data_IF_564230737218
#
_entry.id   IF_564230737218
#
_cell.length_a   1.000
_cell.length_b   1.000
_cell.length_c   1.000
_cell.angle_alpha   90.00
_cell.angle_beta   90.00
_cell.angle_gamma   90.00
#
_symmetry.space_group_name_H-M   'P 1'
#
loop_
_entity.id
_entity.type
_entity.pdbx_description
1 polymer ?
#
# COMPACT_ATOMS: atom_id res chain seq x y z
N UNK A 1 -10.09 4.87 17.26
CA UNK A 1 -9.96 5.72 18.24
C UNK A 1 -10.36 4.69 19.63
N UNK A 2 -9.74 4.68 20.76
CA UNK A 2 -10.12 4.13 22.01
C UNK A 2 -11.08 4.23 23.08
N UNK A 3 -11.21 5.81 23.44
CA UNK A 3 -12.56 6.69 23.79
C UNK A 3 -13.42 6.79 23.06
N UNK A 4 -13.26 7.24 21.89
CA UNK A 4 -14.76 7.33 20.71
C UNK A 4 -15.60 6.12 20.28
N UNK A 5 -14.52 4.84 20.53
CA UNK A 5 -15.12 4.26 20.16
C UNK A 5 -15.23 3.64 18.53
N UNK A 6 -14.71 4.67 17.75
CA UNK A 6 -14.92 4.65 16.23
C UNK A 6 -13.82 4.20 15.34
N UNK A 7 -13.67 4.18 14.28
CA UNK A 7 -12.67 3.91 13.12
C UNK A 7 -12.57 5.70 12.48
N UNK A 8 -11.35 5.62 12.72
CA UNK A 8 -11.08 7.11 11.79
C UNK A 8 -10.32 6.87 10.62
N UNK A 9 -10.73 7.93 9.44
CA UNK A 9 -10.16 8.09 8.65
C UNK A 9 -8.79 8.77 9.04
N UNK A 10 -7.88 9.06 8.08
CA UNK A 10 -6.59 8.88 8.25
C UNK A 10 -6.48 10.25 8.14
N UNK A 11 -7.22 11.19 8.29
CA UNK A 11 -7.24 12.71 8.53
C UNK A 11 -7.74 13.46 10.15
N UNK A 12 -8.44 12.14 10.40
CA UNK A 12 -8.73 12.35 12.04
C UNK A 12 -7.68 11.89 12.98
N UNK A 13 -6.59 11.30 12.42
CA UNK A 13 -5.38 11.06 13.19
C UNK A 13 -4.83 11.95 12.88
N UNK A 14 -4.19 12.64 14.79
CA UNK A 14 -3.08 13.77 14.50
C UNK A 14 -1.95 13.02 15.51
N UNK A 15 -0.75 13.10 15.00
CA UNK A 15 0.09 12.99 16.10
C UNK A 15 -0.31 11.43 17.00
N UNK A 16 -0.65 10.76 16.30
CA UNK A 16 -1.03 9.35 16.68
C UNK A 16 -2.45 9.22 17.93
N UNK A 17 -2.80 10.53 18.14
CA UNK A 17 -3.90 10.58 18.66
C UNK A 17 -5.49 10.72 17.76
N UNK A 18 -6.64 10.96 18.70
CA UNK A 18 -8.02 10.82 17.78
C UNK A 18 -8.11 12.63 17.43
N UNK A 19 -8.39 13.71 16.96
CA UNK A 19 -8.42 14.67 16.52
C UNK A 19 -9.59 15.38 17.60
N UNK A 20 -10.72 14.36 17.47
CA UNK A 20 -11.73 14.86 18.62
C UNK A 20 -11.62 14.99 20.16
N UNK A 21 -11.14 13.64 20.49
CA UNK A 21 -11.07 13.45 22.17
C UNK A 21 -9.11 13.45 22.25
N UNK A 22 -8.57 13.58 21.56
CA UNK A 22 -7.18 13.23 22.21
C UNK A 22 -6.37 11.80 22.59
N UNK A 23 -7.51 11.14 23.11
CA UNK A 23 -7.28 9.62 23.17
C UNK A 23 -6.70 8.71 22.36
N UNK A 24 -5.59 8.13 22.74
CA UNK A 24 -4.48 6.93 21.62
C UNK A 24 -5.61 6.52 20.57
N UNK A 25 -5.01 6.62 19.35
CA UNK A 25 -5.72 5.90 18.38
C UNK A 25 -4.45 4.45 17.72
N UNK A 26 -5.08 3.34 18.21
CA UNK A 26 -4.37 2.29 17.68
C UNK A 26 -5.07 1.71 16.18
N UNK A 27 -4.21 1.30 15.77
CA UNK A 27 -4.10 0.59 13.95
C UNK A 27 -4.87 -0.89 14.71
N UNK A 28 -5.81 -1.34 14.17
CA UNK A 28 -6.17 -2.94 13.97
C UNK A 28 -6.79 -3.29 12.54
N UNK A 29 -6.14 -4.34 12.73
CA UNK A 29 -6.64 -5.39 11.61
C UNK A 29 -7.93 -5.46 11.47
N UNK A 30 -8.58 -5.55 10.63
CA UNK A 30 -10.18 -5.70 10.42
C UNK A 30 -10.74 -5.83 9.08
N UNK A 31 -11.56 -7.13 9.21
CA UNK A 31 -11.94 -7.41 7.67
C UNK A 31 -13.09 -6.61 7.27
N UNK A 32 -13.24 -5.90 6.21
CA UNK A 32 -13.75 -4.96 5.68
C UNK A 32 -14.26 -5.14 4.28
N UNK A 33 -15.51 -5.08 3.84
CA UNK A 33 -16.26 -4.99 2.33
C UNK A 33 -15.42 -3.65 1.48
N UNK A 34 -14.88 -4.47 0.68
CA UNK A 34 -14.25 -3.64 -0.48
C UNK A 34 -15.16 -4.28 -1.97
N UNK A 35 -15.34 -2.74 -2.39
CA UNK A 35 -15.79 -3.18 -3.91
C UNK A 35 -14.29 -2.56 -4.91
N UNK A 36 -14.00 -3.78 -5.56
CA UNK A 36 -13.42 -4.11 -6.19
C UNK A 36 -13.20 -2.52 -7.49
N UNK A 37 -13.41 -1.33 -7.39
CA UNK A 37 -12.87 -0.08 -8.09
C UNK A 37 -11.96 0.07 -9.23
N UNK A 38 -10.80 -0.81 -8.45
CA UNK A 38 -9.27 -0.93 -9.62
C UNK A 38 -9.33 -1.89 -10.15
N UNK A 39 -10.60 -2.52 -10.79
CA UNK A 39 -10.76 -3.19 -11.96
C UNK A 39 -11.47 -2.75 -13.06
N UNK A 40 -11.79 -1.38 -12.20
CA UNK A 40 -12.06 -0.28 -13.82
C UNK A 40 -11.73 0.75 -13.53
N UNK A 41 -9.91 0.93 -13.33
CA UNK A 41 -9.30 1.82 -13.36
C UNK A 41 -8.82 2.29 -14.59
N UNK A 42 -8.16 1.69 -15.47
CA UNK A 42 -8.35 1.58 -17.10
C UNK A 42 -9.00 2.55 -17.37
N UNK A 43 -10.12 2.15 -17.05
CA UNK A 43 -11.57 2.70 -18.04
C UNK A 43 -12.00 4.36 -17.61
N UNK A 44 -11.99 4.20 -15.83
CA UNK A 44 -12.11 5.33 -15.52
C UNK A 44 -11.05 6.42 -15.88
N UNK A 45 -10.02 6.17 -16.08
CA UNK A 45 -8.94 6.84 -16.62
C UNK A 45 -9.17 7.78 -18.25
N UNK A 46 -9.40 6.47 -18.91
CA UNK A 46 -9.29 6.53 -20.37
C UNK A 46 -10.45 7.44 -20.36
N UNK A 47 -11.76 6.89 -20.26
CA UNK A 47 -12.85 7.85 -20.30
C UNK A 47 -13.21 8.92 -20.09
N UNK A 48 -12.06 9.84 -19.40
CA UNK A 48 -11.93 11.09 -19.06
C UNK A 48 -11.34 11.73 -20.14
N UNK A 49 -10.82 11.78 -21.64
CA UNK A 49 -10.39 12.48 -21.95
C UNK A 49 -11.21 12.69 -23.40
N UNK A 50 -12.91 12.14 -23.39
CA UNK A 50 -13.60 12.14 -23.84
C UNK A 50 -14.72 12.77 -23.37
N UNK A 51 -14.61 12.89 -22.36
CA UNK A 51 -15.29 13.33 -21.14
C UNK A 51 -15.28 15.26 -21.36
N UNK A 52 -16.88 16.16 -21.80
CA UNK A 52 -16.99 17.29 -21.80
C UNK A 52 -17.32 17.44 -20.39
N UNK A 53 -16.20 18.09 -19.33
CA UNK A 53 -15.73 18.27 -18.15
C UNK A 53 -14.94 19.51 -18.04
N UNK A 54 -14.96 19.99 -16.54
CA UNK A 54 -13.94 20.70 -16.10
C UNK A 54 -12.73 20.44 -15.68
N UNK A 55 -11.81 20.69 -16.83
CA UNK A 55 -9.94 20.57 -17.25
C UNK A 55 -9.52 20.15 -15.68
N UNK A 56 -10.07 20.81 -14.90
CA UNK A 56 -9.15 21.09 -13.50
C UNK A 56 -10.12 19.67 -12.97
N UNK A 57 -10.86 19.04 -12.81
CA UNK A 57 -11.43 18.18 -12.09
C UNK A 57 -10.72 16.95 -12.67
N UNK A 58 -10.74 17.06 -14.10
CA UNK A 58 -10.31 15.18 -14.71
C UNK A 58 -8.88 15.39 -14.81
N UNK A 59 -8.51 16.26 -14.67
CA UNK A 59 -6.51 16.46 -13.95
C UNK A 59 -6.43 15.91 -12.47
N UNK A 60 -7.75 16.13 -11.64
CA UNK A 60 -7.39 15.99 -10.67
C UNK A 60 -7.80 13.94 -10.40
N UNK A 61 -8.77 13.58 -11.19
CA UNK A 61 -9.07 12.17 -11.20
C UNK A 61 -8.18 11.37 -12.06
N UNK A 62 -7.46 11.76 -13.09
CA UNK A 62 -6.28 11.36 -13.62
C UNK A 62 -5.05 11.04 -12.32
N UNK A 63 -4.84 12.21 -11.70
CA UNK A 63 -3.52 12.27 -10.72
C UNK A 63 -3.75 11.05 -9.37
N UNK A 64 -5.12 11.54 -9.01
CA UNK A 64 -5.67 10.49 -7.99
C UNK A 64 -6.12 8.81 -8.69
N UNK A 65 -6.28 8.41 -9.62
CA UNK A 65 -6.70 7.45 -10.34
C UNK A 65 -4.86 6.75 -10.62
N UNK A 66 -3.78 8.17 -10.68
CA UNK A 66 -2.75 7.52 -10.91
C UNK A 66 -2.07 6.36 -11.31
N UNK A 67 -2.30 6.50 -12.80
CA UNK A 67 -1.58 4.87 -14.13
C UNK A 67 -0.30 5.49 -14.31
N UNK A 68 0.27 4.38 -13.77
CA UNK A 68 1.74 4.14 -13.99
C UNK A 68 2.45 3.24 -14.95
N UNK A 69 3.05 2.92 -15.84
CA UNK A 69 3.41 1.70 -16.37
C UNK A 69 4.85 1.32 -16.55
N UNK A 70 5.14 0.36 -15.40
CA UNK A 70 6.22 -0.08 -14.86
C UNK A 70 6.95 -1.13 -15.38
N UNK A 71 7.65 -2.02 -14.49
CA UNK A 71 7.62 -3.35 -14.39
C UNK A 71 7.94 -3.63 -12.67
N UNK A 72 7.62 -5.02 -12.35
CA UNK A 72 7.62 -5.92 -11.16
C UNK A 72 9.03 -6.62 -11.52
N UNK A 73 9.69 -6.08 -10.64
CA UNK A 73 11.37 -6.97 -10.70
C UNK A 73 11.12 -7.41 -9.12
N UNK A 74 11.84 -9.10 -9.31
CA UNK A 74 11.71 -9.70 -8.29
C UNK A 74 13.52 -9.56 -7.97
N UNK A 75 13.85 -9.72 -6.49
CA UNK A 75 15.10 -9.75 -6.05
C UNK A 75 15.28 -10.86 -5.30
N UNK A 76 16.51 -11.42 -5.25
CA UNK A 76 16.16 -12.82 -4.11
C UNK A 76 16.51 -11.71 -2.86
N UNK A 77 16.63 -13.03 -2.19
CA UNK A 77 17.40 -12.40 -0.45
C UNK A 77 17.97 -13.47 -0.13
N UNK A 78 19.33 -13.11 0.94
CA UNK A 78 20.28 -13.77 1.18
C UNK A 78 19.28 -15.22 2.59
N UNK A 79 18.13 -15.17 2.34
CA UNK A 79 16.94 -15.64 4.04
C UNK A 79 16.49 -16.39 2.45
N UNK A 80 16.64 -16.60 1.29
CA UNK A 80 16.38 -17.89 0.14
C UNK A 80 14.40 -17.31 -0.02
N UNK A 81 14.39 -16.37 -0.02
CA UNK A 81 13.07 -15.46 -0.25
C UNK A 81 13.28 -14.93 -0.86
N UNK A 82 12.32 -14.57 -2.60
CA UNK A 82 12.17 -13.63 -3.57
C UNK A 82 10.83 -12.21 -2.46
N UNK A 83 11.54 -11.26 -3.27
CA UNK A 83 11.04 -9.73 -2.47
C UNK A 83 10.77 -9.33 -3.97
N UNK A 84 9.15 -9.06 -4.66
CA UNK A 84 8.89 -8.79 -5.82
C UNK A 84 8.89 -7.19 -5.42
N UNK A 85 9.26 -6.10 -6.45
CA UNK A 85 9.50 -4.67 -6.06
C UNK A 85 8.22 -4.10 -7.41
N UNK A 86 7.95 -2.54 -7.39
CA UNK A 86 7.20 -2.05 -8.38
C UNK A 86 8.10 -0.71 -8.73
N UNK A 87 8.39 -0.95 -9.73
CA UNK A 87 9.31 0.23 -10.23
C UNK A 87 9.01 1.13 -11.69
N UNK A 88 8.83 2.06 -12.04
CA UNK A 88 8.39 3.27 -13.50
C UNK A 88 9.73 3.44 -14.09
N UNK A 89 10.81 3.04 -12.79
CA UNK A 89 11.95 3.41 -13.30
C UNK A 89 13.04 2.29 -13.41
N UNK A 90 12.80 1.31 -14.33
CA UNK A 90 13.30 0.18 -14.25
C UNK A 90 14.59 0.03 -15.54
N UNK A 91 14.99 1.20 -15.95
CA UNK A 91 15.98 1.89 -16.33
C UNK A 91 17.27 1.97 -15.34
N UNK A 92 17.12 2.41 -14.20
CA UNK A 92 17.77 2.65 -12.99
C UNK A 92 18.21 1.96 -12.41
N UNK A 93 17.59 0.14 -12.53
CA UNK A 93 18.06 -0.60 -11.31
C UNK A 93 19.76 -1.28 -11.01
N UNK A 94 20.41 -1.20 -11.75
CA UNK A 94 21.66 -0.63 -11.90
C UNK A 94 22.45 0.19 -10.92
N UNK A 95 21.42 1.11 -10.64
CA UNK A 95 21.85 1.58 -9.42
C UNK A 95 21.21 1.64 -8.05
N UNK A 96 20.66 0.84 -8.22
CA UNK A 96 19.85 0.00 -6.73
C UNK A 96 20.95 -0.50 -6.06
N UNK A 97 20.85 0.35 -4.52
CA UNK A 97 21.90 0.04 -3.71
C UNK A 97 21.47 -0.35 -1.95
N UNK A 98 20.19 -0.27 -1.96
CA UNK A 98 19.13 -0.77 -0.73
C UNK A 98 17.81 -0.97 -1.80
N UNK A 99 17.28 -1.83 -1.05
CA UNK A 99 15.81 -1.92 -0.56
C UNK A 99 15.22 -1.47 0.54
N UNK A 100 13.99 -0.91 0.72
CA UNK A 100 13.21 -0.94 1.76
C UNK A 100 12.05 -1.84 2.03
N UNK A 101 11.74 -1.52 2.62
CA UNK A 101 10.04 -3.02 3.48
C UNK A 101 9.42 -1.47 4.38
N UNK A 102 8.00 -2.38 4.01
CA UNK A 102 6.89 -1.26 5.11
C UNK A 102 7.33 -2.06 6.36
N UNK A 103 7.22 -1.57 7.69
CA UNK A 103 7.06 -2.46 8.85
C UNK A 103 5.93 -3.24 8.77
N UNK A 104 5.07 -2.97 7.89
CA UNK A 104 3.89 -4.06 7.71
C UNK A 104 4.27 -5.78 6.85
N UNK A 105 5.37 -5.38 6.53
CA UNK A 105 5.49 -6.39 5.05
C UNK A 105 5.69 -7.69 5.96
N UNK A 106 4.85 -8.99 5.39
CA UNK A 106 5.20 -10.03 5.80
C UNK A 106 6.72 -10.95 6.26
N UNK A 107 7.45 -10.64 5.71
CA UNK A 107 8.91 -10.76 5.67
C UNK A 107 9.34 -10.33 6.71
N UNK A 108 9.06 -9.10 7.36
CA UNK A 108 9.49 -8.49 8.52
C UNK A 108 9.12 -9.44 9.80
N UNK A 109 8.40 -10.02 9.69
CA UNK A 109 7.18 -11.22 10.94
C UNK A 109 8.20 -12.83 10.48
N UNK A 110 7.92 -13.29 8.98
CA UNK A 110 8.84 -14.47 8.74
C UNK A 110 9.93 -14.42 8.64
N UNK A 111 10.71 -13.72 8.76
CA UNK A 111 12.44 -13.30 9.15
C UNK A 111 12.64 -13.25 11.09
N UNK A 112 12.52 -13.20 11.66
CA UNK A 112 12.24 -12.74 12.81
C UNK A 112 13.35 -13.79 13.60
N UNK A 113 13.26 -15.18 13.17
CA UNK A 113 14.26 -15.71 13.63
C UNK A 113 15.82 -15.26 13.71
N UNK A 114 16.19 -14.99 12.09
CA UNK A 114 17.30 -15.35 11.15
C UNK A 114 17.47 -13.47 11.60
N UNK A 115 16.89 -12.29 11.88
CA UNK A 115 17.65 -10.84 12.33
C UNK A 115 18.46 -11.18 13.31
N UNK A 116 19.56 -10.71 13.00
CA UNK A 116 20.61 -10.27 14.05
C UNK A 116 20.50 -8.94 15.61
N UNK A 117 19.40 -8.33 14.91
CA UNK A 117 18.70 -6.80 15.79
C UNK A 117 16.97 -6.69 15.78
N UNK A 118 16.76 -7.63 15.96
CA UNK A 118 15.61 -7.85 15.95
C UNK A 118 14.75 -6.94 17.00
N UNK A 119 15.30 -7.24 18.23
CA UNK A 119 14.48 -6.28 18.60
C UNK A 119 14.60 -4.88 18.35
N UNK A 120 15.99 -4.46 17.73
CA UNK A 120 15.49 -2.54 17.43
C UNK A 120 14.83 -2.66 16.08
N UNK A 121 14.48 -3.87 15.29
CA UNK A 121 13.44 -4.26 14.49
C UNK A 121 12.43 -3.70 14.81
N UNK A 122 12.24 -4.59 15.79
CA UNK A 122 10.47 -4.23 16.71
C UNK A 122 10.06 -3.65 17.48
N UNK A 123 10.93 -2.56 17.78
CA UNK A 123 10.52 -1.40 18.28
C UNK A 123 10.62 -0.73 17.26
N UNK A 124 11.39 -0.45 16.19
CA UNK A 124 10.56 0.28 15.21
C UNK A 124 9.28 0.38 14.27
N UNK A 125 9.15 -1.51 14.51
CA UNK A 125 7.28 -1.61 14.16
C UNK A 125 6.53 -1.75 14.67
N UNK A 126 6.23 -1.22 16.04
CA UNK A 126 6.02 -0.87 16.81
C UNK A 126 5.74 0.82 16.91
N UNK A 127 6.52 1.67 16.88
CA UNK A 127 6.42 2.60 16.67
C UNK A 127 5.62 3.33 15.49
N UNK A 128 6.21 2.72 14.36
CA UNK A 128 5.53 2.86 13.06
C UNK A 128 3.98 2.58 12.93
N UNK A 129 3.72 1.57 14.03
CA UNK A 129 2.04 0.91 14.10
C UNK A 129 1.37 1.84 14.79
N UNK A 130 2.15 2.98 14.96
CA UNK A 130 1.31 4.35 16.26
C UNK A 130 1.03 5.68 15.12
N UNK A 131 1.86 5.39 13.44
CA UNK A 131 1.48 6.68 12.49
C UNK A 131 0.19 6.06 11.54
N UNK A 132 -0.79 6.98 11.43
CA UNK A 132 -1.43 6.84 10.49
C UNK A 132 -0.51 7.05 9.19
N UNK A 133 -1.23 6.34 7.78
CA UNK A 133 -0.69 6.17 6.39
C UNK A 133 -0.63 7.79 6.32
N UNK A 134 -1.66 8.61 6.78
CA UNK A 134 -0.98 9.83 6.17
C UNK A 134 0.14 10.84 6.68
N UNK A 135 0.02 10.65 8.10
CA UNK A 135 1.79 11.01 8.77
C UNK A 135 2.98 10.38 8.23
N UNK A 136 2.64 9.29 8.04
CA UNK A 136 3.67 8.13 7.22
C UNK A 136 4.16 9.05 5.75
N UNK A 137 3.57 10.00 5.11
CA UNK A 137 3.09 9.74 3.58
C UNK A 137 3.87 11.63 3.94
N UNK A 138 3.26 12.93 2.82
CA UNK A 138 3.77 13.94 2.94
C UNK A 138 4.31 14.82 3.86
N UNK A 139 3.67 14.45 5.17
CA UNK A 139 4.06 15.44 6.19
C UNK A 139 5.70 15.06 6.95
N UNK A 140 6.32 14.11 6.74
CA UNK A 140 7.69 13.18 7.16
C UNK A 140 8.61 14.03 6.55
N UNK A 141 8.75 15.01 7.27
CA UNK A 141 10.12 15.92 7.21
C UNK A 141 11.51 14.98 7.24
N UNK A 142 11.44 13.97 8.22
CA UNK A 142 12.73 12.75 9.28
C UNK A 142 12.42 11.69 8.29
N UNK A 143 13.06 10.90 7.43
CA UNK A 143 13.61 9.74 7.17
C UNK A 143 14.03 9.02 8.23
N UNK A 144 13.07 7.96 8.64
CA UNK A 144 13.65 7.14 9.92
C UNK A 144 13.98 5.67 9.04
N UNK A 145 14.30 4.87 9.67
CA UNK A 145 14.21 3.48 9.16
C UNK A 145 15.55 2.62 10.01
N UNK A 146 15.47 1.39 10.22
CA UNK A 146 16.18 0.48 10.66
C UNK A 146 16.56 -0.77 9.48
N UNK A 147 17.87 -0.97 9.23
CA UNK A 147 18.61 -1.92 8.63
C UNK A 147 18.22 -3.32 9.29
N UNK A 148 17.46 -4.47 8.71
CA UNK A 148 16.93 -5.48 8.83
C UNK A 148 18.51 -6.51 8.99
N UNK A 149 19.72 -6.63 9.70
CA UNK A 149 20.85 -6.49 9.94
C UNK A 149 20.72 -7.93 9.75
N UNK A 150 21.60 -9.23 9.02
CA UNK A 150 22.00 -10.72 8.84
C UNK A 150 21.14 -10.99 7.39
N UNK A 151 20.32 -10.30 6.69
CA UNK A 151 19.63 -10.06 5.72
C UNK A 151 20.14 -9.09 4.62
N UNK A 152 20.17 -9.42 3.51
CA UNK A 152 20.85 -8.81 2.05
C UNK A 152 19.59 -9.32 1.14
N UNK A 153 19.09 -7.87 0.00
CA UNK A 153 18.54 -8.23 -0.87
C UNK A 153 19.79 -8.81 -1.90
N UNK A 154 19.21 -9.20 -3.16
CA UNK A 154 20.47 -9.83 -4.04
C UNK A 154 19.71 -8.56 -5.30
N UNK A 155 20.34 -7.72 -5.97
CA UNK A 155 20.13 -7.13 -7.37
C UNK A 155 20.10 -7.78 -7.82
N UNK A 156 19.11 -8.11 -9.03
CA UNK A 156 18.55 -9.34 -10.13
C UNK A 156 19.74 -9.04 -11.28
N UNK A 157 20.11 -7.52 -10.97
CA UNK A 157 20.86 -7.18 -12.65
C UNK A 157 22.15 -6.73 -12.76
N UNK A 158 22.91 -7.59 -11.46
CA UNK A 158 24.30 -7.71 -11.61
C UNK A 158 24.53 -8.25 -9.86
N UNK A 159 24.03 -9.21 -9.40
CA UNK A 159 24.42 -10.07 -8.56
C UNK A 159 24.94 -9.49 -7.07
N UNK A 160 25.08 -7.80 -6.98
CA UNK A 160 25.23 -7.42 -5.97
C UNK A 160 24.64 -7.45 -4.57
N UNK A 161 25.24 -7.93 -3.43
CA UNK A 161 23.82 -7.79 -2.11
C UNK A 161 23.85 -6.12 -1.45
N UNK A 162 22.82 -5.98 -1.52
CA UNK A 162 22.48 -4.57 -1.02
C UNK A 162 21.50 -5.04 0.39
N UNK A 163 21.47 -4.03 1.37
CA UNK A 163 21.28 -3.69 2.38
C UNK A 163 19.41 -3.79 2.49
N UNK A 164 18.63 -4.44 3.21
CA UNK A 164 17.45 -3.98 3.76
C UNK A 164 17.00 -3.63 4.55
N UNK A 165 16.32 -2.18 4.12
CA UNK A 165 16.29 -1.51 5.67
C UNK A 165 14.32 -1.55 5.41
N UNK A 166 13.82 -1.19 6.58
CA UNK A 166 12.48 -0.94 7.18
C UNK A 166 12.06 0.47 7.47
N UNK A 167 11.11 1.16 6.64
CA UNK A 167 10.69 2.27 7.22
C UNK A 167 9.33 2.64 6.51
N UNK A 168 8.83 3.35 7.51
CA UNK A 168 7.34 3.99 7.75
C UNK A 168 6.90 4.59 6.06
N UNK A 169 8.03 5.30 5.63
CA UNK A 169 7.76 5.84 4.26
C UNK A 169 7.19 5.03 3.05
N UNK A 170 7.64 3.75 3.10
CA UNK A 170 6.77 2.40 2.69
C UNK A 170 5.69 1.71 3.19
N UNK A 171 4.52 2.03 1.99
CA UNK A 171 3.02 1.70 2.87
C UNK A 171 3.21 0.26 2.44
N UNK A 172 2.33 -0.80 3.21
CA UNK A 172 2.29 -2.22 2.42
C UNK A 172 1.04 -1.90 1.53
N UNK A 173 0.33 -1.24 1.46
CA UNK A 173 -1.30 -1.07 0.83
C UNK A 173 -0.47 -0.21 -0.41
N UNK A 174 0.38 -0.07 -0.94
CA UNK A 174 0.84 0.21 -2.05
C UNK A 174 1.96 -0.16 -3.07
N UNK A 175 2.03 -0.73 -4.18
CA UNK A 175 2.68 -1.41 -5.15
C UNK A 175 2.72 -2.66 -4.02
N UNK A 176 4.03 -3.41 -3.93
CA UNK A 176 4.27 -4.82 -3.27
C UNK A 176 4.42 -4.19 -1.67
N UNK A 177 4.12 -3.46 -1.15
CA UNK A 177 5.05 -2.93 0.46
C UNK A 177 6.25 -3.13 0.40
N UNK A 178 7.29 -3.52 -0.56
CA UNK A 178 8.57 -3.27 -0.95
C UNK A 178 9.02 -2.45 -2.01
N UNK A 179 10.48 -1.82 -2.01
CA UNK A 179 11.03 -0.82 -3.28
C UNK A 179 12.61 -1.07 -3.18
N UNK A 180 12.76 -0.97 -4.25
CA UNK A 180 14.12 -0.70 -4.46
C UNK A 180 14.11 0.72 -4.31
N UNK A 181 15.53 1.40 -4.18
CA UNK A 181 15.99 1.92 -3.76
C UNK A 181 17.08 2.73 -4.79
N UNK A 182 16.92 4.03 -5.62
CA UNK A 182 17.78 3.91 -6.51
C UNK A 182 18.16 5.93 -6.01
N UNK A 183 19.37 6.04 -4.61
CA UNK A 183 19.75 7.21 -4.39
C UNK A 183 19.81 8.33 -5.60
N UNK A 184 20.64 8.18 -6.59
CA UNK A 184 21.24 9.11 -7.58
C UNK A 184 20.16 9.52 -8.09
N UNK A 185 18.85 8.85 -8.09
CA UNK A 185 17.72 9.39 -9.14
C UNK A 185 16.29 9.72 -8.45
N UNK A 186 16.05 9.02 -7.25
CA UNK A 186 15.35 9.89 -6.29
C UNK A 186 15.46 9.91 -5.16
N UNK A 187 14.85 11.81 -4.99
CA UNK A 187 15.16 12.78 -3.86
C UNK A 187 14.82 12.20 -2.41
N UNK A 188 14.24 11.44 -2.04
CA UNK A 188 13.59 10.60 -0.94
C UNK A 188 14.96 9.28 -0.82
N UNK A 189 15.08 8.45 -1.91
CA UNK A 189 16.29 7.53 -1.87
C UNK A 189 17.50 8.49 -1.19
N UNK A 190 17.83 9.29 -2.23
CA UNK A 190 19.03 10.20 -1.76
C UNK A 190 19.03 10.75 -0.31
N UNK A 191 17.72 11.27 0.19
CA UNK A 191 17.97 11.85 1.44
C UNK A 191 18.19 10.47 2.20
N UNK A 192 17.57 9.40 2.66
CA UNK A 192 18.06 8.16 2.98
C UNK A 192 19.32 7.57 3.00
N UNK A 193 19.82 7.79 2.01
CA UNK A 193 20.93 7.12 1.65
C UNK A 193 22.05 7.90 2.56
N UNK A 194 21.77 9.26 2.06
CA UNK A 194 22.74 10.42 2.97
C UNK A 194 22.68 10.15 4.73
N UNK A 195 21.67 10.20 5.19
CA UNK A 195 21.27 9.83 6.30
C UNK A 195 21.74 8.70 6.97
N UNK A 196 21.67 7.21 6.09
CA UNK A 196 22.29 6.22 6.45
C UNK A 196 23.40 5.40 5.96
N UNK A 197 24.53 5.76 5.00
CA UNK A 197 25.35 5.83 4.62
C UNK A 197 25.20 4.74 3.46
N UNK A 198 24.44 4.78 2.97
CA UNK A 198 23.70 3.77 2.01
C UNK A 198 25.02 4.08 0.62
N UNK A 199 25.24 3.29 -0.15
CA UNK A 199 26.23 3.85 -1.78
C UNK A 199 25.03 4.49 -2.87
N UNK A 200 25.95 5.50 -3.06
CA UNK A 200 25.28 6.00 -4.04
C UNK A 200 25.65 6.07 -5.75
N UNK A 201 24.94 5.45 -6.73
CA UNK A 201 25.68 4.89 -8.04
C UNK A 201 24.88 5.76 -8.60
N UNK A 202 25.57 6.41 -9.62
CA UNK A 202 25.16 7.08 -11.19
C UNK A 202 24.67 6.40 -11.82
N UNK A 203 23.50 6.16 -12.54
CA UNK A 203 23.31 5.28 -13.56
C UNK A 203 22.76 6.31 -15.08
N UNK A 204 22.60 7.46 -14.65
CA UNK A 204 22.40 8.56 -15.52
C UNK A 204 22.81 9.87 -15.34
N UNK A 205 23.54 10.28 -16.15
CA UNK A 205 24.54 11.19 -16.13
C UNK A 205 24.00 12.27 -16.43
N UNK A 206 24.64 13.21 -15.72
CA UNK A 206 23.75 14.77 -15.74
C UNK A 206 24.14 15.68 -14.69
N UNK A 207 24.34 14.87 -13.49
CA UNK A 207 24.20 15.80 -12.48
C UNK A 207 25.33 15.73 -11.43
N UNK A 208 25.51 16.33 -10.00
CA UNK A 208 26.37 15.79 -8.90
C UNK A 208 25.56 15.23 -8.10
N UNK A 209 25.88 13.97 -7.96
CA UNK A 209 24.85 13.33 -7.54
C UNK A 209 25.59 12.96 -5.55
N UNK A 210 26.84 13.43 -5.42
CA UNK A 210 27.06 13.62 -3.97
C UNK A 210 26.40 14.80 -3.37
N UNK A 211 25.86 15.96 -4.12
CA UNK A 211 25.21 16.90 -3.51
C UNK A 211 23.73 16.80 -3.73
N UNK A 212 22.91 16.16 -4.35
CA UNK A 212 21.64 16.24 -4.90
C UNK A 212 21.12 15.00 -5.74
N UNK A 213 19.52 14.61 -5.70
CA UNK A 213 19.77 13.65 -6.75
C UNK A 213 19.64 13.88 -7.73
N UNK A 214 20.09 13.32 -9.12
CA UNK A 214 19.90 14.07 -10.52
C UNK A 214 18.34 13.71 -10.54
N UNK A 215 17.29 14.13 -10.85
CA UNK A 215 16.13 13.79 -11.27
C UNK A 215 15.92 14.44 -12.51
N UNK A 216 15.89 13.90 -13.87
CA UNK A 216 15.50 14.29 -14.85
C UNK A 216 13.81 14.72 -15.05
N UNK A 217 13.85 15.91 -15.60
CA UNK A 217 12.26 16.52 -16.03
C UNK A 217 11.69 15.59 -17.21
N UNK A 218 12.81 15.49 -18.21
CA UNK A 218 13.01 14.87 -19.50
C UNK A 218 13.36 13.25 -19.47
N UNK A 219 13.21 12.47 -20.24
CA UNK A 219 13.75 11.06 -20.98
C UNK A 219 14.86 11.04 -21.65
N UNK A 220 15.35 12.38 -21.43
CA UNK A 220 16.86 12.35 -22.65
C UNK A 220 18.03 12.47 -22.03
N UNK A 221 18.21 11.68 -20.74
CA UNK A 221 19.80 11.33 -20.21
C UNK A 221 20.00 10.27 -20.85
N UNK A 222 21.23 10.50 -20.40
CA UNK A 222 22.21 9.01 -21.05
C UNK A 222 22.87 7.99 -19.87
N UNK A 223 22.13 6.70 -20.18
CA UNK A 223 22.79 5.64 -19.12
C UNK A 223 24.03 5.30 -19.21
N UNK A 224 24.38 4.97 -17.52
CA UNK A 224 26.02 5.08 -17.53
C UNK A 224 26.00 4.30 -16.66
N UNK A 225 26.91 3.36 -16.46
CA UNK A 225 27.27 2.57 -15.56
C UNK A 225 26.40 1.27 -15.22
N UNK A 226 25.47 1.06 -16.51
CA UNK A 226 24.46 -0.03 -16.35
C UNK A 226 24.59 -0.93 -17.66
N UNK A 227 25.61 -1.22 -17.79
CA UNK A 227 26.32 -2.32 -18.52
C UNK A 227 25.45 -2.42 -20.15
N UNK A 228 24.82 -3.10 -20.51
CA UNK A 228 23.89 -3.09 -21.74
C UNK A 228 23.19 -2.19 -21.88
N UNK A 229 23.05 -0.99 -20.98
CA UNK A 229 22.44 -0.28 -20.84
C UNK A 229 23.15 1.42 -21.59
N UNK A 230 24.09 1.31 -21.31
CA UNK A 230 25.14 2.08 -21.87
C UNK A 230 25.26 3.04 -22.74
N UNK A 231 25.01 4.69 -22.71
CA UNK A 231 25.17 5.54 -23.83
C UNK A 231 23.71 5.54 -24.79
N UNK A 232 22.59 4.71 -24.16
CA UNK A 232 21.00 4.72 -24.71
C UNK A 232 20.82 6.26 -23.83
N UNK A 233 19.63 6.61 -24.27
CA UNK A 233 18.75 7.58 -23.33
C UNK A 233 17.82 7.03 -22.73
N UNK A 234 17.23 7.50 -21.33
CA UNK A 234 16.22 6.68 -20.82
C UNK A 234 14.99 6.60 -21.15
N UNK A 235 14.78 7.55 -22.55
CA UNK A 235 13.97 6.81 -23.39
C UNK A 235 13.21 5.80 -24.13
N UNK A 236 14.95 4.88 -24.31
CA UNK A 236 15.30 3.66 -25.48
C UNK A 236 15.36 2.65 -24.25
N UNK A 237 15.91 2.90 -22.88
CA UNK A 237 16.58 1.92 -21.61
C UNK A 237 15.64 1.29 -21.30
N UNK A 238 14.56 2.15 -21.26
CA UNK A 238 13.04 1.30 -20.01
C UNK A 238 12.63 0.33 -20.91
N UNK A 239 12.25 0.43 -22.51
CA UNK A 239 11.79 -0.69 -22.99
C UNK A 239 12.99 -2.08 -23.04
N UNK A 240 13.96 -1.37 -23.27
CA UNK A 240 14.92 -2.40 -23.59
C UNK A 240 15.42 -3.35 -22.13
N UNK A 241 15.27 -2.94 -20.89
CA UNK A 241 15.41 -3.00 -19.27
C UNK A 241 14.11 -3.72 -19.36
N UNK A 242 12.84 -3.57 -19.86
CA UNK A 242 11.44 -4.44 -19.76
C UNK A 242 11.61 -5.61 -20.23
N UNK A 243 11.97 -5.79 -21.32
CA UNK A 243 12.63 -6.84 -22.54
C UNK A 243 13.37 -7.82 -21.58
N UNK A 244 14.46 -7.12 -21.33
CA UNK A 244 15.13 -7.88 -20.64
C UNK A 244 15.24 -8.53 -19.37
N UNK A 245 14.21 -7.95 -18.48
CA UNK A 245 14.13 -8.57 -17.03
C UNK A 245 13.04 -9.49 -17.42
N UNK A 246 11.99 -9.35 -18.56
CA UNK A 246 11.24 -10.78 -19.20
C UNK A 246 11.66 -11.96 -19.48
N UNK A 247 12.83 -12.17 -20.60
CA UNK A 247 13.36 -12.98 -21.00
C UNK A 247 14.51 -14.01 -19.88
N UNK A 248 14.94 -12.49 -19.04
CA UNK A 248 15.88 -13.51 -17.71
C UNK A 248 14.88 -13.87 -16.86
N UNK A 249 13.35 -14.29 -16.77
CA UNK A 249 12.46 -14.35 -15.74
C UNK A 249 12.56 -14.06 -14.36
N UNK A 250 13.26 -12.91 -14.37
CA UNK A 250 13.00 -11.74 -13.00
C UNK A 250 12.31 -10.69 -12.85
N UNK A 251 11.54 -10.52 -14.14
CA UNK A 251 10.31 -9.40 -13.66
C UNK A 251 9.58 -9.35 -14.93
N UNK A 252 8.51 -8.83 -14.52
CA UNK A 252 7.39 -8.36 -15.91
C UNK A 252 6.65 -7.10 -15.97
N UNK A 253 6.12 -6.76 -17.41
CA UNK A 253 5.47 -5.56 -17.24
C UNK A 253 4.63 -5.45 -16.35
N UNK A 254 3.89 -4.24 -15.48
CA UNK A 254 2.99 -3.84 -15.35
C UNK A 254 2.38 -2.99 -15.57
N UNK A 255 0.82 -2.87 -15.31
CA UNK A 255 0.35 -1.30 -15.40
C UNK A 255 -0.14 -1.19 -13.71
N UNK A 256 0.17 -0.23 -13.10
CA UNK A 256 0.34 -0.05 -11.42
C UNK A 256 -0.55 1.64 -11.28
N UNK A 257 -1.69 1.13 -10.42
CA UNK A 257 -2.45 2.30 -9.98
C UNK A 257 -2.55 3.05 -8.60
N UNK A 258 -2.58 4.59 -8.93
CA UNK A 258 -2.90 4.67 -7.30
C UNK A 258 -3.81 4.65 -6.43
N UNK A 259 -4.95 4.37 -7.41
CA UNK A 259 -6.24 4.05 -6.83
C UNK A 259 -6.29 3.05 -5.92
N UNK A 260 -6.72 2.59 -5.08
CA UNK A 260 -7.38 1.44 -4.33
C UNK A 260 -8.45 1.40 -4.43
N UNK A 261 -8.86 0.04 -4.04
CA UNK A 261 -10.08 -0.58 -3.74
C UNK A 261 -10.95 0.23 -2.66
N UNK A 262 -12.73 0.12 -2.91
CA UNK A 262 -13.23 1.37 -1.92
C UNK A 262 -13.65 0.60 -0.90
N UNK A 263 -13.12 0.81 0.41
CA UNK A 263 -13.71 0.72 1.81
C UNK A 263 -15.30 0.61 1.95
N UNK A 264 -15.89 -0.05 1.26
CA UNK A 264 -17.36 0.06 1.34
C UNK A 264 -18.23 -0.77 2.66
N UNK A 265 -17.60 -0.63 3.74
CA UNK A 265 -18.40 -1.06 5.16
C UNK A 265 -18.00 -0.23 6.27
N UNK A 266 -19.33 0.20 7.33
CA UNK A 266 -19.42 1.30 8.12
C UNK A 266 -19.43 0.69 9.32
N UNK A 267 -19.11 0.52 10.35
CA UNK A 267 -19.54 0.49 12.01
C UNK A 267 -20.29 1.13 12.89
N UNK A 268 -21.24 2.00 11.76
CA UNK A 268 -22.24 2.86 12.26
C UNK A 268 -23.70 1.96 11.91
N UNK A 269 -24.47 2.54 12.82
CA UNK A 269 -26.21 2.29 13.08
C UNK A 269 -27.07 2.95 11.65
N UNK A 270 -26.62 4.26 11.34
CA UNK A 270 -27.01 5.26 9.85
C UNK A 270 -26.65 4.84 9.36
N UNK A 271 -26.83 4.07 8.24
CA UNK A 271 -26.81 3.45 6.98
C UNK A 271 -27.13 2.46 6.58
N UNK A 272 -27.44 1.62 5.28
CA UNK A 272 -28.19 0.90 4.99
C UNK A 272 -27.80 -0.46 4.94
N UNK A 273 -28.28 -1.47 5.55
CA UNK A 273 -27.78 -3.04 6.15
C UNK A 273 -27.36 -3.48 4.94
N UNK A 274 -25.74 -3.84 4.25
CA UNK A 274 -25.06 -4.95 3.74
C UNK A 274 -26.30 -6.16 3.95
N UNK A 275 -26.84 -6.66 2.53
CA UNK A 275 -27.66 -7.76 2.35
C UNK A 275 -26.76 -8.77 2.50
N UNK A 276 -26.04 -9.05 3.45
CA UNK A 276 -24.94 -10.79 3.34
C UNK A 276 -25.66 -11.31 4.79
N UNK A 277 -25.44 -12.82 4.71
CA UNK A 277 -25.59 -12.88 5.97
C UNK A 277 -23.94 -13.98 6.07
N UNK A 278 -23.55 -14.28 7.19
CA UNK A 278 -22.51 -15.15 7.45
C UNK A 278 -22.63 -16.97 8.19
N UNK A 279 -22.80 -17.64 7.54
CA UNK A 279 -23.23 -19.48 7.65
C UNK A 279 -21.55 -19.87 8.13
N UNK A 280 -21.87 -20.32 8.52
CA UNK A 280 -20.71 -21.58 9.01
C UNK A 280 -20.75 -22.12 8.73
N UNK A 281 -20.99 -23.05 7.38
CA UNK A 281 -20.93 -23.91 6.47
C UNK A 281 -20.75 -23.22 4.99
N UNK A 282 -21.59 -22.42 4.39
CA UNK A 282 -21.80 -22.03 3.23
C UNK A 282 -20.51 -20.56 3.37
N UNK A 283 -20.31 -19.78 4.21
CA UNK A 283 -19.44 -18.38 4.03
C UNK A 283 -20.25 -17.11 4.30
N UNK A 284 -20.16 -16.57 3.65
CA UNK A 284 -20.63 -15.55 3.42
C UNK A 284 -21.31 -15.20 1.77
N UNK A 285 -23.23 -15.47 2.71
CA UNK A 285 -24.14 -15.61 1.39
C UNK A 285 -25.08 -13.95 1.28
N UNK A 286 -25.33 -14.05 -0.09
CA UNK A 286 -25.75 -12.74 -0.15
C UNK A 286 -27.80 -13.12 0.03
N UNK A 287 -28.22 -12.23 0.39
CA UNK A 287 -29.61 -12.51 0.46
C UNK A 287 -30.53 -12.38 -0.81
N UNK A 288 -31.54 -13.11 -1.12
CA UNK A 288 -31.93 -13.18 -2.35
C UNK A 288 -32.90 -11.59 -2.58
N UNK A 289 -32.94 -11.07 -3.58
CA UNK A 289 -33.63 -10.34 -4.25
C UNK A 289 -34.99 -10.15 -3.74
N UNK A 290 -35.92 -10.62 -3.77
CA UNK A 290 -37.59 -11.17 -3.15
C UNK A 290 -37.16 -10.87 -1.62
N UNK A 291 -36.27 -10.88 -0.59
CA UNK A 291 -35.90 -10.47 0.70
C UNK A 291 -35.39 -8.94 0.91
N UNK A 292 -35.04 -8.45 -0.45
CA UNK A 292 -34.95 -7.17 -0.22
C UNK A 292 -36.05 -6.40 -0.40
N UNK A 293 -36.20 -5.24 0.52
CA UNK A 293 -34.49 -4.19 1.06
C UNK A 293 -34.93 -5.76 2.55
N UNK A 294 -33.30 -4.96 3.46
CA UNK A 294 -33.15 -5.68 4.20
C UNK A 294 -33.09 -4.12 5.37
N UNK A 295 -34.34 -4.54 5.99
CA UNK A 295 -34.65 -2.78 6.79
C UNK A 295 -33.56 -2.77 7.66
N UNK A 296 -33.65 -1.71 8.39
CA UNK A 296 -32.71 -1.39 9.34
C UNK A 296 -33.67 -1.63 10.71
N UNK A 297 -32.96 -2.04 11.40
CA UNK A 297 -33.83 -2.47 12.96
C UNK A 297 -33.83 -0.84 13.13
N UNK A 298 -34.92 -0.97 14.10
CA UNK A 298 -35.48 0.06 15.36
C UNK A 298 -34.76 0.13 16.41
N UNK A 299 -33.50 1.37 17.21
CA UNK A 299 -33.11 0.99 17.97
C UNK A 299 -33.80 2.31 18.97
N UNK A 300 -33.37 1.82 20.41
CA UNK A 300 -33.18 3.14 21.76
C UNK A 300 -32.15 3.88 21.71
N UNK A 301 -31.43 3.19 21.36
CA UNK A 301 -29.80 4.42 21.17
C UNK A 301 -29.03 4.00 20.04
N UNK A 302 -28.37 4.73 19.75
CA UNK A 302 -27.43 4.71 18.44
C UNK A 302 -26.14 4.78 19.24
N UNK A 303 -25.87 4.99 20.11
CA UNK A 303 -24.54 4.84 20.68
C UNK A 303 -23.28 3.63 20.55
N UNK A 304 -22.38 3.89 19.89
CA UNK A 304 -20.91 2.92 19.33
C UNK A 304 -20.94 1.91 20.74
N UNK A 305 -20.50 0.96 19.96
CA UNK A 305 -19.90 -0.40 21.34
C UNK A 305 -18.82 -0.73 21.44
N UNK A 306 -18.47 -0.69 22.96
CA UNK A 306 -17.14 -0.83 23.32
C UNK A 306 -15.96 -1.24 22.57
N UNK A 307 -16.52 -2.50 21.88
CA UNK A 307 -15.60 -3.02 21.05
C UNK A 307 -14.77 -2.29 19.60
N UNK A 308 -16.02 -1.44 19.19
CA UNK A 308 -15.94 -1.29 18.13
C UNK A 308 -16.75 -1.69 16.91
N UNK A 309 -17.49 -2.85 17.32
CA UNK A 309 -18.43 -3.09 16.57
C UNK A 309 -19.54 -2.11 15.99
N UNK A 310 -20.54 -2.29 14.76
CA UNK A 310 -22.02 -1.83 14.75
C UNK A 310 -22.36 -1.97 15.95
N UNK A 311 -23.45 -0.94 16.15
CA UNK A 311 -24.52 -0.84 17.11
C UNK A 311 -25.51 -2.02 16.82
N UNK A 312 -25.46 -2.35 15.55
CA UNK A 312 -26.47 -3.84 15.22
C UNK A 312 -25.57 -4.92 15.50
N UNK A 313 -24.45 -5.07 16.22
CA UNK A 313 -24.02 -6.47 16.81
C UNK A 313 -25.10 -6.80 18.00
N UNK A 314 -24.89 -6.04 18.72
CA UNK A 314 -25.63 -6.15 20.02
C UNK A 314 -27.33 -6.98 19.72
N UNK A 315 -28.04 -6.72 18.63
CA UNK A 315 -29.24 -6.94 18.39
C UNK A 315 -29.47 -8.27 17.66
N UNK A 316 -29.06 -8.96 18.61
CA UNK A 316 -29.22 -10.18 18.83
C UNK A 316 -30.31 -11.32 17.89
N UNK A 317 -31.71 -10.65 18.10
CA UNK A 317 -33.18 -11.04 17.23
C UNK A 317 -32.86 -10.36 15.65
N UNK A 318 -32.26 -9.43 16.04
CA UNK A 318 -32.18 -8.84 14.09
C UNK A 318 -31.28 -9.45 13.28
N UNK A 319 -30.05 -9.72 14.15
CA UNK A 319 -28.48 -10.26 13.60
C UNK A 319 -28.79 -11.99 13.56
N UNK A 320 -29.80 -12.55 13.93
CA UNK A 320 -29.63 -14.16 13.76
C UNK A 320 -30.90 -14.28 13.02
N UNK A 321 -30.27 -14.76 11.63
CA UNK A 321 -31.45 -15.36 11.09
C UNK A 321 -30.87 -16.90 10.38
N UNK A 322 -31.44 -17.59 9.66
CA UNK A 322 -31.30 -18.56 9.02
C UNK A 322 -30.49 -17.85 7.59
N UNK A 323 -29.80 -18.89 6.85
CA UNK A 323 -28.70 -19.47 5.66
C UNK A 323 -29.80 -19.36 4.50
N UNK A 324 -29.76 -18.36 3.35
CA UNK A 324 -30.80 -18.71 2.39
C UNK A 324 -30.22 -20.09 1.44
N UNK A 325 -29.10 -20.06 1.88
CA UNK A 325 -28.47 -21.18 1.00
C UNK A 325 -28.79 -22.77 1.57
N UNK A 326 -28.41 -23.03 2.93
CA UNK A 326 -28.40 -24.34 2.94
C UNK A 326 -30.08 -24.41 4.63
N UNK A 327 -30.08 -23.28 4.79
CA UNK A 327 -31.83 -23.20 5.91
C UNK A 327 -30.46 -23.47 7.51
N UNK A 328 -29.77 -23.36 7.41
CA UNK A 328 -29.07 -23.63 8.86
C UNK A 328 -28.94 -22.10 9.66
N UNK A 329 -28.58 -22.20 10.88
CA UNK A 329 -28.44 -20.57 11.44
C UNK A 329 -27.40 -19.77 11.17
N UNK A 330 -27.47 -19.16 10.61
CA UNK A 330 -26.21 -17.88 10.22
C UNK A 330 -26.39 -16.50 10.96
N UNK A 331 -25.60 -15.44 10.50
CA UNK A 331 -25.98 -14.05 11.08
C UNK A 331 -25.84 -13.35 10.44
N UNK A 332 -26.62 -11.83 10.20
CA UNK A 332 -26.89 -10.90 9.27
C UNK A 332 -25.36 -10.14 9.90
N UNK A 333 -24.81 -9.16 8.24
CA UNK A 333 -23.65 -8.58 8.71
C UNK A 333 -24.26 -7.29 9.17
N UNK A 334 -23.42 -6.66 10.10
CA UNK A 334 -23.89 -5.81 11.01
C UNK A 334 -23.43 -4.62 10.68
N UNK A 335 -21.76 -4.27 9.84
CA UNK A 335 -22.27 -3.20 8.92
C UNK A 335 -22.52 -3.11 8.04
N UNK A 336 -22.57 -1.18 7.82
CA UNK A 336 -23.57 -0.92 7.52
C UNK A 336 -22.76 -0.21 5.39
N UNK A 337 -23.84 -0.07 4.95
CA UNK A 337 -22.73 0.99 3.39
C UNK A 337 -22.52 2.65 3.88
N UNK A 338 -21.81 3.03 3.17
CA UNK A 338 -21.38 4.11 3.68
C UNK A 338 -22.32 5.32 2.42
N UNK A 339 -22.38 6.56 3.05
CA UNK A 339 -23.58 7.47 2.64
C UNK A 339 -23.03 8.36 1.62
N UNK A 340 -22.56 7.98 0.63
CA UNK A 340 -21.87 9.15 -0.76
C UNK A 340 -22.60 8.85 -2.06
#
# INVERSE_FOLDING_TARGET
CTSCKCVLANEEVVEGVCERCGSEVIRKEKSQWMLAITKYAQRLIDDLDDLDYIERVKIQQKNWIGRSTGAEVTFKTTAGDDIVVYTTRPDTLFGATYMVLSPEHEYVTKWQDMIENADEVNAYVAEAAKKSDFERSELNKEKTGVEIKGIKGINPVNGKQIPIFISDYVLVTYGTGAIMAVPAHDDRDWEFAKKFGCEIIEVVEGGDIEKEAFTLKDDTGIMVNSEFLNGLTVKEAIPVMKKWLVENGIGTEKVNYKLRDWVFSRQRYWGEPIPLVNCPKCGWVPLPEDQLPLVLPQVESYEPTDDGESPLSKMTDWVNTTCPCCGGPAKRETDTMPQW
#
